data_IF_439931931528
#
_entry.id   IF_439931931528
#
_cell.length_a   1.000
_cell.length_b   1.000
_cell.length_c   1.000
_cell.angle_alpha   90.00
_cell.angle_beta   90.00
_cell.angle_gamma   90.00
#
_symmetry.space_group_name_H-M   'P 1'
#
loop_
_entity.id
_entity.type
_entity.pdbx_description
1 polymer ?
#
# COMPACT_ATOMS: atom_id res chain seq x y z
N UNK A 1 21.28 -4.06 5.39
CA UNK A 1 20.11 -5.23 4.36
C UNK A 1 19.08 -4.61 5.25
N UNK A 2 17.96 -4.01 4.86
CA UNK A 2 16.75 -3.75 5.21
C UNK A 2 16.04 -5.35 5.26
N UNK A 3 15.62 -5.40 6.38
CA UNK A 3 15.35 -7.34 6.72
C UNK A 3 13.95 -6.77 5.67
N UNK A 4 13.55 -8.17 5.32
CA UNK A 4 12.34 -8.31 4.34
C UNK A 4 11.36 -8.14 5.76
N UNK A 5 10.26 -7.30 5.92
CA UNK A 5 9.12 -7.02 6.49
C UNK A 5 8.39 -8.06 6.36
N UNK A 6 7.78 -8.98 7.55
CA UNK A 6 6.44 -9.51 7.79
C UNK A 6 5.37 -9.55 8.76
N UNK A 7 4.32 -9.97 8.33
CA UNK A 7 3.32 -10.14 9.23
C UNK A 7 3.46 -9.73 10.78
N UNK A 8 4.09 -10.93 10.89
CA UNK A 8 4.66 -11.06 12.34
C UNK A 8 5.33 -9.90 13.32
N UNK A 9 6.32 -9.35 12.06
CA UNK A 9 7.29 -8.45 12.64
C UNK A 9 6.57 -6.58 12.97
N UNK A 10 5.72 -6.63 11.58
CA UNK A 10 5.17 -5.21 11.45
C UNK A 10 3.97 -4.87 11.62
N UNK A 11 3.11 -5.61 12.07
CA UNK A 11 1.76 -5.71 12.15
C UNK A 11 1.93 -4.77 13.01
N UNK A 12 1.89 -4.91 13.79
CA UNK A 12 1.60 -4.13 15.40
C UNK A 12 2.24 -2.69 15.43
N UNK A 13 3.23 -2.79 14.97
CA UNK A 13 4.11 -1.01 14.94
C UNK A 13 3.04 -0.64 13.69
N UNK A 14 2.62 -0.99 12.90
CA UNK A 14 1.58 -0.09 12.22
C UNK A 14 0.39 -0.37 12.42
N UNK A 15 -0.31 -0.88 13.68
CA UNK A 15 -0.92 -0.79 13.83
C UNK A 15 -1.06 0.64 15.08
N UNK A 16 0.00 0.41 16.29
CA UNK A 16 0.18 1.70 17.17
C UNK A 16 0.63 3.12 16.39
N UNK A 17 0.94 2.77 14.88
CA UNK A 17 1.09 4.56 14.34
C UNK A 17 -0.08 4.60 13.46
N UNK A 18 -1.50 3.55 13.62
CA UNK A 18 -3.02 4.00 13.48
C UNK A 18 -3.46 3.41 11.95
N UNK A 19 -2.60 2.56 11.65
CA UNK A 19 -2.96 1.65 10.67
C UNK A 19 -3.95 0.39 11.19
N UNK A 20 -4.29 -0.25 10.04
CA UNK A 20 -5.06 -1.56 9.74
C UNK A 20 -4.44 -2.46 9.46
N UNK A 21 -3.11 -3.23 9.60
CA UNK A 21 -2.56 -3.99 9.02
C UNK A 21 -3.57 -5.51 9.00
N UNK A 22 -3.87 -6.19 7.70
CA UNK A 22 -4.15 -7.59 7.52
C UNK A 22 -2.95 -8.40 6.69
N UNK A 23 -2.76 -9.59 7.33
CA UNK A 23 -1.56 -10.97 6.36
C UNK A 23 -1.68 -11.18 5.36
N UNK A 24 -1.09 -11.23 4.28
CA UNK A 24 -0.90 -11.44 2.98
C UNK A 24 -0.19 -12.38 2.35
N UNK A 25 -1.39 -13.54 1.40
CA UNK A 25 -0.16 -14.67 1.49
C UNK A 25 0.99 -14.38 0.62
N UNK A 26 2.21 -15.12 0.65
CA UNK A 26 3.29 -14.60 0.43
C UNK A 26 3.14 -14.56 -1.20
N UNK A 27 4.35 -13.31 -1.80
CA UNK A 27 3.84 -13.72 -2.71
C UNK A 27 2.97 -12.86 -3.93
N UNK A 28 2.23 -12.99 -3.43
CA UNK A 28 0.44 -12.39 -4.18
C UNK A 28 0.17 -11.02 -3.41
N UNK A 29 -0.99 -10.85 -4.15
CA UNK A 29 -1.65 -9.89 -3.44
C UNK A 29 -3.45 -9.82 -2.88
N UNK A 30 -3.30 -11.08 -2.19
CA UNK A 30 -4.48 -11.88 -1.54
C UNK A 30 -4.54 -11.78 0.05
N UNK A 31 -5.56 -11.29 0.96
CA UNK A 31 -5.62 -11.55 1.76
C UNK A 31 -5.57 -12.99 2.69
N UNK A 32 -4.61 -13.26 3.67
CA UNK A 32 -4.90 -14.72 4.15
C UNK A 32 -5.94 -15.62 4.39
N UNK A 33 -6.99 -14.23 5.04
CA UNK A 33 -8.32 -14.57 5.80
C UNK A 33 -9.18 -14.13 5.06
N UNK A 34 -10.51 -14.73 5.42
CA UNK A 34 -11.56 -14.66 4.67
C UNK A 34 -12.36 -13.22 5.67
N UNK A 35 -12.99 -12.64 5.39
CA UNK A 35 -13.50 -11.21 6.16
C UNK A 35 -12.64 -10.02 6.34
N UNK A 36 -11.34 -10.08 5.57
CA UNK A 36 -10.16 -8.82 5.67
C UNK A 36 -10.36 -7.24 5.93
N UNK A 37 -11.79 -7.39 5.47
CA UNK A 37 -12.37 -5.92 5.58
C UNK A 37 -12.66 -5.52 6.53
N UNK A 38 -13.08 -6.73 7.24
CA UNK A 38 -13.56 -6.29 9.06
C UNK A 38 -12.81 -6.17 9.76
N UNK A 39 -11.89 -6.55 9.48
CA UNK A 39 -10.33 -6.38 10.53
C UNK A 39 -10.48 -4.54 11.13
N UNK A 40 -10.22 -4.65 12.54
CA UNK A 40 -10.26 -3.16 12.89
C UNK A 40 -9.07 -2.92 13.57
N UNK A 41 -9.00 -1.90 13.75
CA UNK A 41 -7.50 -1.43 14.44
C UNK A 41 -7.66 -1.31 16.03
N UNK A 42 -7.30 -2.91 16.06
CA UNK A 42 -7.47 -3.54 17.47
C UNK A 42 -6.44 -3.86 18.06
N UNK A 43 -5.56 -3.62 18.93
CA UNK A 43 -4.50 -4.25 19.30
C UNK A 43 -4.45 -6.25 19.51
N UNK A 44 -5.41 -6.47 20.15
CA UNK A 44 -5.73 -7.68 20.81
C UNK A 44 -6.08 -8.50 19.27
N UNK A 45 -7.06 -7.91 18.64
CA UNK A 45 -7.02 -8.92 16.92
C UNK A 45 -5.77 -8.96 16.51
N UNK A 46 -4.83 -8.01 16.02
CA UNK A 46 -3.84 -7.44 15.76
C UNK A 46 -2.72 -8.20 16.18
N UNK A 47 -2.54 -8.71 16.93
CA UNK A 47 -1.82 -9.31 17.89
C UNK A 47 -1.76 -10.60 18.00
N UNK A 48 -3.72 -11.11 17.94
CA UNK A 48 -3.60 -12.78 17.63
C UNK A 48 -3.20 -13.05 16.29
N UNK A 49 -3.62 -11.94 14.76
CA UNK A 49 -3.22 -12.61 13.60
C UNK A 49 -1.69 -12.37 13.38
N UNK A 50 -0.95 -11.27 13.93
CA UNK A 50 0.77 -11.53 13.90
C UNK A 50 1.22 -13.07 14.25
N UNK A 51 0.62 -13.83 15.40
CA UNK A 51 0.87 -14.92 16.15
C UNK A 51 0.82 -15.92 14.98
N UNK A 52 -0.52 -15.86 14.46
CA UNK A 52 -1.23 -16.57 13.63
C UNK A 52 -0.65 -17.03 12.44
N UNK A 53 -0.39 -15.59 11.58
CA UNK A 53 0.14 -15.71 10.40
C UNK A 53 1.86 -14.75 10.38
N UNK A 54 2.90 -15.35 11.13
CA UNK A 54 3.87 -14.38 11.04
C UNK A 54 4.80 -14.48 10.01
N UNK A 55 4.58 -15.24 8.74
CA UNK A 55 5.67 -15.09 8.12
C UNK A 55 5.04 -14.64 6.75
N UNK A 56 3.73 -14.18 6.94
CA UNK A 56 2.65 -13.52 5.70
C UNK A 56 3.24 -11.94 5.26
N UNK A 57 2.99 -11.98 4.18
CA UNK A 57 3.18 -10.60 3.58
C UNK A 57 2.06 -9.04 4.27
N UNK A 58 2.09 -7.80 4.41
CA UNK A 58 1.74 -6.87 5.11
C UNK A 58 0.89 -6.05 4.03
N UNK A 59 -0.60 -6.12 3.97
CA UNK A 59 -1.28 -5.08 3.34
C UNK A 59 -1.96 -4.53 4.62
N UNK A 60 -2.62 -3.23 4.11
CA UNK A 60 -3.45 -1.98 4.70
C UNK A 60 -4.42 -1.99 4.50
N UNK A 61 -5.63 -1.74 5.27
CA UNK A 61 -6.64 -1.13 4.68
C UNK A 61 -6.82 0.35 4.61
N UNK A 62 -8.01 0.33 3.38
CA UNK A 62 -7.81 2.13 3.21
C UNK A 62 -8.92 2.78 3.87
N UNK A 63 -9.35 2.46 5.00
CA UNK A 63 -10.37 3.03 5.82
C UNK A 63 -10.43 4.68 6.02
N UNK A 64 -9.24 4.65 6.30
CA UNK A 64 -8.13 5.63 6.91
C UNK A 64 -7.70 6.65 5.81
N UNK A 65 -6.91 5.80 4.71
CA UNK A 65 -5.48 5.79 3.59
C UNK A 65 -6.22 6.08 2.33
N UNK A 66 -5.89 7.06 1.41
CA UNK A 66 -6.06 7.14 -0.45
C UNK A 66 -4.59 6.62 -0.57
N UNK A 67 -4.47 5.97 -1.82
CA UNK A 67 -3.66 5.55 -2.26
C UNK A 67 -3.83 5.93 -3.77
N UNK A 68 -2.87 6.37 -4.62
CA UNK A 68 -2.85 6.65 -5.71
C UNK A 68 -1.76 5.89 -6.50
N UNK A 69 -2.68 4.82 -7.23
CA UNK A 69 -1.64 4.05 -7.45
C UNK A 69 -1.18 4.39 -9.35
N UNK A 70 0.26 4.41 -9.23
CA UNK A 70 0.46 5.35 -10.75
C UNK A 70 0.35 4.04 -11.67
N UNK A 71 -0.10 3.43 -12.54
CA UNK A 71 0.19 1.99 -13.18
C UNK A 71 0.60 2.07 -14.62
N UNK A 72 1.89 3.17 -14.51
CA UNK A 72 2.24 3.48 -15.72
C UNK A 72 4.18 2.99 -15.73
N UNK A 73 4.58 2.26 -16.73
CA UNK A 73 5.57 1.68 -17.07
C UNK A 73 6.72 2.70 -17.90
N UNK A 74 6.16 3.27 -18.39
CA UNK A 74 7.16 4.63 -18.95
C UNK A 74 7.61 5.74 -17.53
N UNK A 75 8.93 5.35 -17.15
CA UNK A 75 9.07 5.98 -16.04
C UNK A 75 9.60 7.49 -15.83
N UNK A 76 9.51 8.36 -17.33
CA UNK A 76 9.24 9.84 -17.58
C UNK A 76 8.00 9.93 -16.82
N UNK A 77 6.77 9.54 -17.64
CA UNK A 77 5.34 9.47 -17.47
C UNK A 77 4.93 9.30 -16.03
N UNK A 78 5.52 8.64 -15.66
CA UNK A 78 4.75 8.15 -13.98
C UNK A 78 5.76 8.85 -13.16
N UNK A 79 7.14 9.31 -13.33
CA UNK A 79 7.66 10.66 -12.66
C UNK A 79 6.83 12.07 -12.74
N UNK A 80 6.17 12.23 -13.73
CA UNK A 80 5.84 13.29 -14.20
C UNK A 80 3.95 13.15 -13.59
N UNK A 81 3.51 12.34 -13.55
CA UNK A 81 2.44 11.83 -13.08
C UNK A 81 2.49 12.13 -11.17
N UNK A 82 3.95 11.32 -10.72
CA UNK A 82 4.26 11.44 -9.23
C UNK A 82 4.19 12.98 -8.97
N UNK A 83 4.61 13.99 -9.79
CA UNK A 83 5.27 15.23 -9.47
C UNK A 83 3.62 16.19 -9.56
N UNK A 84 3.38 15.57 -10.56
CA UNK A 84 1.35 16.69 -10.72
C UNK A 84 0.86 16.20 -9.49
N UNK A 85 0.86 15.01 -8.78
CA UNK A 85 -0.10 14.54 -7.58
C UNK A 85 0.59 15.15 -6.15
N UNK A 86 1.81 15.19 -6.24
CA UNK A 86 2.73 15.44 -5.27
C UNK A 86 3.10 17.41 -4.92
N UNK A 87 2.72 17.78 -5.87
CA UNK A 87 2.55 19.36 -6.12
C UNK A 87 1.27 19.82 -5.59
N UNK A 88 -0.03 19.18 -5.99
CA UNK A 88 -1.30 19.37 -5.46
C UNK A 88 -1.34 18.92 -3.88
N UNK A 89 -0.97 18.04 -3.67
CA UNK A 89 -1.13 17.38 -2.29
C UNK A 89 -0.38 17.23 -1.13
N UNK A 90 0.89 17.79 -1.23
CA UNK A 90 2.14 17.89 -1.31
C UNK A 90 3.10 16.53 -0.67
N UNK A 91 4.09 16.14 -0.54
CA UNK A 91 5.18 15.39 -0.58
C UNK A 91 4.78 14.02 0.40
N UNK A 92 4.69 13.02 -0.21
CA UNK A 92 4.42 11.74 1.11
C UNK A 92 5.19 10.29 0.91
N UNK A 93 4.62 9.37 1.66
CA UNK A 93 5.24 8.12 1.23
C UNK A 93 5.56 7.23 0.50
N UNK A 94 6.34 6.98 -0.62
CA UNK A 94 6.27 6.40 -1.51
C UNK A 94 6.60 4.76 -1.55
N UNK A 95 5.89 3.69 -2.54
CA UNK A 95 6.16 2.37 -2.26
C UNK A 95 6.53 2.00 -3.81
N UNK A 96 7.53 1.38 -4.20
CA UNK A 96 7.65 0.71 -5.72
C UNK A 96 7.68 -0.87 -5.28
N UNK A 97 6.86 -1.34 -6.52
CA UNK A 97 6.38 -2.70 -6.26
C UNK A 97 7.31 -3.24 -7.96
N UNK A 98 6.95 -2.83 -8.54
CA UNK A 98 7.74 -2.80 -9.85
C UNK A 98 7.84 -1.60 -10.72
N UNK A 99 9.05 -1.47 -10.27
CA UNK A 99 9.39 0.16 -11.41
C UNK A 99 9.29 0.03 -12.80
N UNK A 100 9.08 1.39 -12.95
CA UNK A 100 8.51 2.33 -12.62
C UNK A 100 6.96 2.90 -11.98
N UNK A 101 6.61 1.67 -11.75
CA UNK A 101 4.75 2.18 -11.06
C UNK A 101 5.38 2.31 -9.83
N UNK A 102 4.41 3.03 -9.38
CA UNK A 102 4.19 4.11 -7.64
C UNK A 102 3.38 3.41 -7.11
N UNK A 103 2.96 3.77 -5.49
CA UNK A 103 1.85 3.85 -4.72
C UNK A 103 2.53 5.03 -3.90
N UNK A 104 1.52 6.20 -3.32
CA UNK A 104 2.03 7.18 -3.05
C UNK A 104 0.87 6.95 -1.85
N UNK A 105 0.97 6.91 -0.59
CA UNK A 105 0.24 7.00 0.38
C UNK A 105 -0.28 8.48 0.78
N UNK A 106 -1.35 8.81 1.16
CA UNK A 106 -2.07 9.87 1.81
C UNK A 106 -3.42 9.48 3.15
N UNK A 107 -3.52 10.22 4.01
CA UNK A 107 -4.28 10.27 4.99
C UNK A 107 -5.40 10.96 4.28
N UNK A 108 -6.65 9.88 4.33
CA UNK A 108 -7.80 10.59 3.96
C UNK A 108 -8.95 11.35 5.00
N UNK A 109 -9.11 12.71 4.49
CA UNK A 109 -9.63 13.78 5.32
C UNK A 109 -11.12 14.03 4.65
N UNK A 110 -12.15 14.01 5.39
CA UNK A 110 -13.62 14.24 5.01
C UNK A 110 -14.05 12.62 4.87
N UNK A 111 -15.00 12.81 4.09
CA UNK A 111 -16.05 11.53 3.61
C UNK A 111 -15.07 10.79 2.98
N UNK A 112 -15.98 9.25 2.85
CA UNK A 112 -15.26 8.37 2.74
C UNK A 112 -15.93 8.55 0.64
N UNK A 113 -15.14 7.82 -0.07
CA UNK A 113 -15.67 7.73 -1.34
C UNK A 113 -14.72 6.08 -1.38
N UNK A 114 -14.95 5.55 -2.80
CA UNK A 114 -14.80 4.64 -3.26
C UNK A 114 -14.02 4.63 -4.00
N UNK A 115 -13.20 3.67 -4.63
CA UNK A 115 -11.85 2.99 -5.65
C UNK A 115 -12.25 5.09 -6.84
N UNK A 116 -11.47 5.30 -7.90
CA UNK A 116 -11.70 6.11 -9.09
C UNK A 116 -10.59 5.40 -9.76
N UNK A 117 -10.68 4.91 -10.96
CA UNK A 117 -9.63 4.75 -12.20
C UNK A 117 -9.79 5.44 -13.15
N UNK A 118 -8.72 6.11 -13.12
CA UNK A 118 -9.00 6.79 -15.10
C UNK A 118 -9.36 5.87 -16.35
N UNK A 119 -9.29 6.32 -17.34
CA UNK A 119 -9.28 5.30 -18.54
C UNK A 119 -7.96 4.58 -18.56
N UNK A 120 -7.95 3.33 -19.30
CA UNK A 120 -6.50 2.66 -19.62
C UNK A 120 -5.99 3.65 -21.05
N UNK A 121 -4.95 3.75 -20.71
CA UNK A 121 -4.12 4.74 -22.12
C UNK A 121 -3.16 4.02 -22.86
N UNK A 122 -3.34 3.31 -23.80
CA UNK A 122 -2.44 2.26 -24.40
C UNK A 122 -1.31 3.44 -25.47
N UNK A 123 -0.07 3.27 -24.60
CA UNK A 123 0.99 3.53 -25.09
C UNK A 123 1.41 2.92 -25.79
N UNK A 124 2.65 3.04 -27.08
CA UNK A 124 3.11 2.23 -27.71
C UNK A 124 3.92 1.01 -27.36
N UNK A 125 4.36 0.95 -26.14
CA UNK A 125 4.80 -0.60 -25.67
C UNK A 125 4.37 -1.22 -24.40
N UNK A 126 3.17 -0.37 -23.79
CA UNK A 126 2.82 -1.12 -22.36
C UNK A 126 1.32 0.18 -22.36
N UNK A 127 0.78 -0.37 -21.10
CA UNK A 127 -0.57 0.41 -20.55
C UNK A 127 -0.19 1.50 -19.43
N UNK A 128 -1.12 2.66 -19.62
CA UNK A 128 -0.73 3.30 -18.24
C UNK A 128 -2.36 3.57 -17.53
N UNK A 129 -2.22 3.21 -16.51
CA UNK A 129 -3.67 3.55 -15.58
C UNK A 129 -3.04 4.24 -14.45
N UNK A 130 -3.92 5.34 -14.14
CA UNK A 130 -4.09 5.78 -12.43
C UNK A 130 -5.23 5.62 -12.02
N UNK A 131 -4.91 4.98 -10.45
CA UNK A 131 -5.92 4.82 -9.51
C UNK A 131 -5.59 5.32 -9.03
N UNK A 132 -7.01 5.57 -8.07
CA UNK A 132 -7.35 6.17 -6.81
C UNK A 132 -7.64 5.17 -5.79
N UNK A 133 -7.24 4.47 -4.71
CA UNK A 133 -7.94 3.15 -4.36
C UNK A 133 -7.92 4.11 -2.94
N UNK A 134 -9.30 3.67 -2.13
CA UNK A 134 -9.72 4.13 -0.80
C UNK A 134 -10.84 3.08 -0.08
N UNK A 135 -11.25 3.53 1.04
CA UNK A 135 -12.24 2.89 1.41
C UNK A 135 -12.80 1.46 0.87
N UNK A 136 -13.02 0.28 1.40
CA UNK A 136 -13.51 -0.86 0.89
C UNK A 136 -11.64 -1.53 0.20
N UNK A 137 -10.84 -1.21 0.07
CA UNK A 137 -9.59 -1.52 -0.58
C UNK A 137 -8.68 -1.38 0.32
N UNK A 138 -7.67 -2.51 0.14
CA UNK A 138 -6.30 -2.74 0.55
C UNK A 138 -4.93 -2.80 -0.24
N UNK A 139 -4.05 -2.09 0.36
CA UNK A 139 -2.90 -2.29 -0.47
C UNK A 139 -1.30 -2.88 0.00
N UNK A 140 -0.98 -3.34 -0.36
CA UNK A 140 0.20 -3.97 0.02
C UNK A 140 1.57 -3.19 0.77
N UNK A 141 1.49 -3.26 1.76
CA UNK A 141 2.61 -2.65 2.72
C UNK A 141 3.68 -3.17 2.74
N UNK A 142 4.21 -4.30 3.00
CA UNK A 142 5.36 -4.79 2.84
C UNK A 142 5.45 -6.62 1.93
N UNK A 143 5.99 -7.01 1.52
CA UNK A 143 6.14 -8.55 1.59
C UNK A 143 7.04 -8.87 -0.23
N UNK A 144 6.96 -9.81 -0.51
CA UNK A 144 7.61 -9.79 -2.30
C UNK A 144 6.59 -9.58 -2.94
N UNK A 145 6.80 -9.01 -4.44
CA UNK A 145 5.97 -8.59 -5.16
C UNK A 145 5.69 -9.58 -6.36
N UNK A 146 4.37 -10.40 -6.61
CA UNK A 146 4.06 -11.78 -7.37
C UNK A 146 5.01 -11.70 -8.37
N UNK A 147 4.82 -10.04 -9.46
CA UNK A 147 5.62 -10.62 -10.78
C UNK A 147 7.30 -10.45 -10.81
N UNK A 148 8.08 -9.37 -9.91
CA UNK A 148 9.18 -9.32 -9.82
C UNK A 148 10.29 -9.62 -8.84
N UNK A 149 9.35 -10.55 -8.18
CA UNK A 149 10.17 -11.88 -6.69
C UNK A 149 10.32 -10.45 -6.03
N UNK A 150 10.50 -9.56 -6.32
CA UNK A 150 11.40 -8.92 -5.08
C UNK A 150 10.85 -8.61 -4.17
N UNK A 151 11.13 -7.44 -3.03
CA UNK A 151 10.59 -7.23 -1.87
C UNK A 151 10.06 -5.67 -2.29
N UNK A 152 9.09 -5.54 -2.13
CA UNK A 152 8.28 -3.99 -1.97
C UNK A 152 9.24 -3.19 -1.46
N UNK A 153 9.62 -1.80 -2.00
CA UNK A 153 10.38 -0.82 -1.41
C UNK A 153 9.91 0.60 -1.20
N UNK A 154 10.26 0.89 -0.54
CA UNK A 154 10.02 2.50 0.36
C UNK A 154 10.92 3.31 -0.08
N UNK A 155 10.81 4.67 0.13
CA UNK A 155 11.28 5.68 -0.77
C UNK A 155 11.41 6.27 0.35
N UNK A 156 12.81 6.55 0.74
CA UNK A 156 12.99 7.23 2.24
C UNK A 156 12.20 6.72 3.61
N UNK A 157 11.19 6.75 4.01
CA UNK A 157 9.94 6.24 4.80
C UNK A 157 9.58 5.16 4.54
N UNK A 158 8.51 4.68 5.28
CA UNK A 158 7.52 3.68 5.36
C UNK A 158 6.48 4.13 6.23
N UNK A 159 5.11 2.96 6.30
CA UNK A 159 3.99 3.29 7.32
C UNK A 159 4.43 3.12 8.56
N UNK A 160 5.81 2.01 8.88
CA UNK A 160 6.32 2.14 10.12
C UNK A 160 7.29 3.21 10.32
N UNK A 161 7.43 4.05 9.80
CA UNK A 161 8.26 5.41 10.63
C UNK A 161 7.29 6.57 10.77
N UNK A 162 6.09 6.23 9.96
CA UNK A 162 5.19 7.82 10.02
C UNK A 162 3.83 7.45 10.86
N UNK A 163 3.29 7.84 11.55
CA UNK A 163 1.99 7.56 12.55
C UNK A 163 0.99 8.58 11.40
N UNK A 164 -0.31 7.81 11.15
CA UNK A 164 -1.45 8.19 10.64
C UNK A 164 -1.81 9.27 10.18
N UNK A 165 -1.65 10.19 11.56
CA UNK A 165 -2.21 11.60 11.90
C UNK A 165 -1.31 12.23 11.51
N UNK A 166 -0.13 12.27 11.12
CA UNK A 166 1.28 13.15 10.41
C UNK A 166 0.70 13.67 8.78
#
# INVERSE_FOLDING_TARGET
MLSLQSYGNAALKLQENGYTPIPIIPATKRPSIKNWSSVKNDYTQIKKLSLEYPHAGVGVLLNDLIVFDIDILDDKLSLLVRKIITNELQDTVERIGKFPKRALFYRRVGEEFKKHSSQIFNLTNSKAQLEVLATGNQCIAFGIHPETKQPYQWIEESLLDIHIQE
#
